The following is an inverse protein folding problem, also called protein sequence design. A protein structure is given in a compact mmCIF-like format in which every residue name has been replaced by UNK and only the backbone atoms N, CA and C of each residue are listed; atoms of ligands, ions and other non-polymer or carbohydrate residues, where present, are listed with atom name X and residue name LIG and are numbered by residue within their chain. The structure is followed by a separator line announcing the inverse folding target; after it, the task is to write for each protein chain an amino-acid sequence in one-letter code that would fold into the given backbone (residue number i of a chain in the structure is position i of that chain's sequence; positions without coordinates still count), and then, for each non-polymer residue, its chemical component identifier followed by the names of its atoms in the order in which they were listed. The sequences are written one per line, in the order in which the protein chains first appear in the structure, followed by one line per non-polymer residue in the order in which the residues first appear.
data_IF_522113925876
#
_entry.id   IF_522113925876
#
_cell.length_a   1.000
_cell.length_b   1.000
_cell.length_c   1.000
_cell.angle_alpha   90.00
_cell.angle_beta   90.00
_cell.angle_gamma   90.00
#
_symmetry.space_group_name_H-M   'P 1'
#
loop_
_entity.id
_entity.type
_entity.pdbx_description
1 polymer ?
#
# COMPACT_ATOMS: atom_id res chain seq x y z
N UNK A 1 30.31 1.80 -0.09
CA UNK A 1 28.87 2.80 -0.77
C UNK A 1 28.32 2.21 -2.37
N UNK A 2 29.81 1.90 -3.00
CA UNK A 2 28.54 1.32 -4.32
C UNK A 2 28.19 -0.29 -3.97
N UNK A 3 28.86 -1.10 -3.26
CA UNK A 3 28.10 -2.23 -2.94
C UNK A 3 26.52 -2.21 -2.04
N UNK A 4 26.35 -1.27 -1.45
CA UNK A 4 24.77 -1.00 -0.50
C UNK A 4 24.04 -0.67 -1.78
N UNK A 5 24.66 0.25 -2.58
CA UNK A 5 23.42 0.41 -4.08
C UNK A 5 23.63 -0.52 -4.55
N UNK A 6 24.40 -1.20 -5.10
CA UNK A 6 23.76 -2.26 -6.05
C UNK A 6 23.28 -3.11 -5.87
N UNK A 7 22.71 -3.80 -4.04
CA UNK A 7 22.66 -4.86 -3.16
C UNK A 7 21.16 -4.06 -3.61
N UNK A 8 20.74 -2.90 -3.14
CA UNK A 8 19.50 -2.19 -3.30
C UNK A 8 18.80 -2.32 -4.63
N UNK A 9 19.51 -1.93 -5.29
CA UNK A 9 19.35 -1.93 -6.83
C UNK A 9 18.48 -3.36 -7.49
N UNK A 10 19.64 -4.51 -6.54
CA UNK A 10 19.27 -6.02 -6.69
C UNK A 10 17.87 -6.56 -6.06
N UNK A 11 17.83 -6.20 -5.26
CA UNK A 11 16.65 -6.09 -4.44
C UNK A 11 15.69 -5.66 -4.28
N UNK A 12 15.34 -4.45 -5.27
CA UNK A 12 14.16 -3.42 -5.80
C UNK A 12 13.82 -4.06 -7.09
N UNK A 13 14.82 -4.69 -7.96
CA UNK A 13 14.30 -5.53 -9.25
C UNK A 13 13.93 -6.96 -8.96
N UNK A 14 14.06 -7.42 -7.90
CA UNK A 14 13.34 -8.91 -7.62
C UNK A 14 11.84 -8.39 -6.67
N UNK A 15 11.86 -7.29 -6.49
CA UNK A 15 10.22 -7.01 -5.66
C UNK A 15 9.91 -6.58 -6.93
N UNK A 16 10.24 -5.69 -8.21
CA UNK A 16 9.47 -5.01 -9.26
C UNK A 16 9.33 -6.48 -10.08
N UNK A 17 9.83 -7.61 -10.24
CA UNK A 17 9.42 -8.44 -11.10
C UNK A 17 8.39 -9.37 -10.22
N UNK A 18 8.84 -9.66 -9.21
CA UNK A 18 7.26 -10.29 -8.49
C UNK A 18 5.89 -9.83 -8.63
N UNK A 19 5.58 -8.38 -8.31
CA UNK A 19 4.94 -7.62 -8.36
C UNK A 19 4.38 -7.04 -9.62
N UNK A 20 4.77 -6.89 -10.77
CA UNK A 20 4.95 -7.07 -12.32
C UNK A 20 3.80 -8.61 -12.89
N UNK A 21 4.60 -9.72 -12.20
CA UNK A 21 4.01 -11.17 -12.45
C UNK A 21 2.71 -11.42 -12.25
N UNK A 22 2.48 -10.75 -10.77
CA UNK A 22 0.85 -10.47 -10.17
C UNK A 22 0.67 -9.47 -9.30
N UNK A 23 0.43 -8.48 -10.18
CA UNK A 23 -0.08 -6.83 -10.16
C UNK A 23 -0.76 -6.77 -8.27
N UNK A 24 -0.46 -6.04 -7.93
CA UNK A 24 -1.75 -5.65 -6.54
C UNK A 24 -3.04 -5.02 -7.06
N UNK A 25 -4.29 -5.40 -6.37
CA UNK A 25 -5.21 -5.39 -6.49
C UNK A 25 -5.57 -3.85 -7.43
N UNK A 26 -4.72 -2.93 -6.64
CA UNK A 26 -4.96 -1.49 -6.33
C UNK A 26 -4.47 -1.40 -8.28
N UNK A 27 -3.51 -2.11 -8.92
CA UNK A 27 -3.36 -2.30 -10.03
C UNK A 27 -4.06 -3.25 -11.58
N UNK A 28 -5.02 -3.21 -11.02
CA UNK A 28 -5.94 -4.28 -11.89
C UNK A 28 -6.03 -3.83 -13.20
N UNK A 29 -5.66 -4.37 -14.10
CA UNK A 29 -6.31 -4.42 -15.16
C UNK A 29 -5.77 -3.17 -15.53
N UNK A 30 -4.90 -2.47 -15.27
CA UNK A 30 -3.59 -1.82 -15.83
C UNK A 30 -2.93 -2.40 -16.24
N UNK A 31 -2.41 -2.48 -17.99
CA UNK A 31 -1.51 -2.40 -19.02
C UNK A 31 0.06 -3.14 -18.15
N UNK A 32 1.05 -3.69 -18.86
CA UNK A 32 2.48 -4.14 -17.72
C UNK A 32 2.74 -2.41 -17.91
N UNK A 33 2.94 -2.06 -19.03
CA UNK A 33 3.58 -0.25 -18.77
C UNK A 33 3.56 0.37 -17.88
N UNK A 34 2.16 0.33 -17.59
CA UNK A 34 1.47 1.34 -16.70
C UNK A 34 1.69 1.42 -15.14
N UNK A 35 1.73 -0.12 -15.12
CA UNK A 35 2.47 -1.09 -13.96
C UNK A 35 3.09 -0.78 -13.29
N UNK A 36 4.45 -1.28 -14.43
CA UNK A 36 6.14 -0.96 -14.25
C UNK A 36 5.83 0.49 -13.92
N UNK A 37 5.58 1.79 -14.41
CA UNK A 37 5.30 3.02 -14.17
C UNK A 37 5.28 3.70 -12.77
N UNK A 38 4.03 3.00 -12.62
CA UNK A 38 3.28 3.35 -11.08
C UNK A 38 4.40 2.82 -9.86
N UNK A 39 4.83 1.41 -10.16
CA UNK A 39 5.71 0.59 -9.21
C UNK A 39 7.08 1.35 -8.90
N UNK A 40 7.68 1.50 -10.15
CA UNK A 40 8.79 2.85 -10.22
C UNK A 40 8.60 4.29 -9.54
N UNK A 41 7.62 4.31 -9.28
CA UNK A 41 7.20 6.08 -8.66
C UNK A 41 7.26 5.82 -7.29
N UNK A 42 7.50 4.66 -6.75
CA UNK A 42 7.23 4.10 -5.57
C UNK A 42 8.54 4.95 -4.52
N UNK A 43 9.01 4.99 -3.52
CA UNK A 43 10.30 5.16 -2.96
C UNK A 43 10.63 4.36 -2.49
N UNK A 44 11.38 3.68 -2.18
CA UNK A 44 11.53 2.24 -0.91
C UNK A 44 11.80 2.91 0.11
N UNK A 45 10.84 2.28 1.62
CA UNK A 45 11.85 2.44 2.79
C UNK A 45 11.64 1.08 3.31
N UNK A 46 12.97 0.93 3.85
CA UNK A 46 13.11 -0.58 4.97
C UNK A 46 12.73 -0.09 6.46
N UNK A 47 11.84 -0.88 7.15
CA UNK A 47 11.57 -1.01 8.26
C UNK A 47 11.62 -2.54 8.86
N UNK A 48 12.25 -2.35 10.11
CA UNK A 48 12.59 -3.41 11.13
C UNK A 48 11.44 -4.02 12.12
N UNK A 49 11.48 -5.26 12.04
CA UNK A 49 10.13 -6.02 13.08
C UNK A 49 10.10 -4.72 13.85
N UNK A 50 9.33 -4.61 14.77
CA UNK A 50 8.63 -4.01 15.65
C UNK A 50 8.58 -2.65 15.57
N UNK A 51 8.82 -2.01 14.36
CA UNK A 51 9.07 -0.32 14.12
C UNK A 51 7.66 0.12 13.54
N UNK A 52 7.53 1.34 13.93
CA UNK A 52 5.89 1.98 14.02
C UNK A 52 5.80 2.93 12.45
N UNK A 53 5.17 2.21 11.36
CA UNK A 53 5.32 3.19 10.28
C UNK A 53 4.70 4.27 10.58
N UNK A 54 3.33 3.90 10.85
CA UNK A 54 2.53 5.05 11.04
C UNK A 54 1.99 5.44 12.50
N UNK A 55 2.72 6.58 13.12
CA UNK A 55 1.88 6.56 14.56
C UNK A 55 -0.08 7.02 14.44
N UNK A 56 -0.59 6.30 15.29
CA UNK A 56 -2.24 7.14 15.80
C UNK A 56 -2.01 9.08 15.61
N UNK A 57 -2.81 9.59 14.59
CA UNK A 57 -2.82 11.35 14.78
C UNK A 57 -2.00 11.81 14.14
N UNK A 58 -1.11 11.08 13.07
CA UNK A 58 -0.53 11.66 11.97
C UNK A 58 -1.26 11.83 10.90
N UNK A 59 -1.19 12.65 10.31
CA UNK A 59 -1.63 13.23 9.16
C UNK A 59 -1.68 12.40 8.03
N UNK A 60 -2.15 12.02 7.10
CA UNK A 60 -1.74 10.74 5.91
C UNK A 60 -1.67 11.54 4.47
N UNK A 61 -0.62 11.44 3.93
CA UNK A 61 -0.41 12.00 2.59
C UNK A 61 -0.17 11.37 1.51
N UNK A 62 0.11 9.81 2.44
CA UNK A 62 0.87 8.90 1.23
C UNK A 62 -0.04 7.39 1.48
N UNK A 63 -0.04 6.55 0.55
CA UNK A 63 -0.22 5.10 0.53
C UNK A 63 1.37 4.14 0.37
N UNK A 64 1.26 3.11 0.85
CA UNK A 64 2.33 2.13 0.93
C UNK A 64 2.04 1.33 0.72
N UNK A 65 2.59 0.51 -0.29
CA UNK A 65 2.93 -0.80 -0.94
C UNK A 65 3.47 -1.90 -0.16
N UNK A 66 2.89 -3.00 0.38
CA UNK A 66 4.14 -4.02 0.89
C UNK A 66 4.74 -4.88 0.24
N UNK A 67 6.09 -4.47 -0.27
CA UNK A 67 6.80 -5.18 -1.13
C UNK A 67 7.03 -6.74 -0.10
N UNK A 68 7.54 -6.46 0.73
CA UNK A 68 8.34 -7.46 1.34
C UNK A 68 7.53 -7.63 2.89
N UNK A 69 7.00 -8.49 3.27
CA UNK A 69 6.99 -8.22 4.97
C UNK A 69 5.33 -8.47 5.45
N UNK A 70 5.22 -8.55 6.68
CA UNK A 70 3.60 -7.95 7.18
C UNK A 70 3.92 -7.09 8.08
N UNK A 71 2.45 -6.73 8.06
CA UNK A 71 2.09 -5.34 9.03
C UNK A 71 1.00 -5.43 9.92
N UNK A 72 1.16 -4.77 10.75
CA UNK A 72 -0.23 -5.44 12.09
C UNK A 72 -0.73 -3.48 12.06
N UNK A 73 -2.08 -3.40 12.42
CA UNK A 73 -2.99 -2.34 12.24
C UNK A 73 -3.54 -2.27 13.47
N UNK A 74 -3.29 -1.24 14.18
CA UNK A 74 -3.70 -1.26 16.00
C UNK A 74 -4.62 -0.03 16.40
N UNK A 75 -5.08 -0.12 17.19
CA UNK A 75 -6.26 1.00 17.92
C UNK A 75 -5.93 0.61 19.23
N UNK A 76 -5.25 1.77 19.92
CA UNK A 76 -4.98 1.28 21.30
C UNK A 76 -4.32 -0.05 21.51
N UNK A 77 -4.78 -0.90 22.00
CA UNK A 77 -3.92 -2.03 22.34
C UNK A 77 -4.95 -2.95 21.47
N UNK A 78 -5.92 -2.80 20.49
CA UNK A 78 -6.22 -3.91 20.08
C UNK A 78 -5.81 -3.90 18.67
N UNK A 79 -5.15 -5.16 18.18
CA UNK A 79 -5.11 -5.31 16.67
C UNK A 79 -6.14 -5.65 16.05
N UNK A 80 -6.71 -5.00 15.20
CA UNK A 80 -7.44 -4.50 14.37
C UNK A 80 -7.45 -5.91 12.61
N UNK A 81 -5.91 -5.56 12.17
CA UNK A 81 -6.03 -6.55 11.09
C UNK A 81 -4.52 -6.67 10.88
N UNK A 82 -4.34 -7.74 9.97
CA UNK A 82 -2.72 -7.79 9.22
C UNK A 82 -2.97 -7.49 7.91
N UNK A 83 -2.06 -7.43 7.26
CA UNK A 83 -1.56 -6.69 5.67
C UNK A 83 -0.40 -7.76 5.45
N UNK A 84 -0.32 -8.35 4.34
CA UNK A 84 0.64 -9.38 4.02
C UNK A 84 1.27 -8.14 2.88
N UNK A 85 1.86 -8.62 2.08
CA UNK A 85 3.04 -8.73 0.81
C UNK A 85 1.98 -8.33 -0.32
N UNK A 86 2.25 -7.33 -1.49
CA UNK A 86 0.84 -6.88 -2.41
C UNK A 86 -0.20 -5.64 -1.84
N UNK A 87 -0.42 -5.85 -0.74
CA UNK A 87 -1.67 -5.15 0.07
C UNK A 87 -0.95 -3.50 0.19
N UNK A 88 -1.97 -2.62 0.03
CA UNK A 88 -1.65 -1.11 0.07
C UNK A 88 -2.03 -0.66 1.88
N UNK A 89 -1.46 0.13 2.14
CA UNK A 89 -1.97 1.23 3.47
C UNK A 89 -2.27 2.02 3.23
N UNK A 90 -3.52 2.65 3.14
CA UNK A 90 -4.24 4.06 3.06
C UNK A 90 -4.32 4.47 1.43
N UNK A 91 -4.86 3.42 0.45
CA UNK A 91 -5.19 3.69 -0.52
C UNK A 91 -5.75 4.66 -0.89
N UNK A 92 -6.87 5.57 -0.01
CA UNK A 92 -8.23 6.46 -0.16
C UNK A 92 -6.99 7.50 0.01
N UNK A 93 -5.65 7.64 -0.15
CA UNK A 93 -4.87 8.64 0.34
C UNK A 93 -5.34 9.92 -0.90
N UNK A 94 -5.56 9.31 -1.90
CA UNK A 94 -5.99 10.36 -2.98
C UNK A 94 -7.16 11.52 -2.82
N UNK A 95 -8.47 10.69 -2.26
CA UNK A 95 -9.42 11.78 -2.10
C UNK A 95 -9.79 11.90 -0.30
N UNK A 96 -9.20 11.38 0.25
CA UNK A 96 -9.48 11.58 1.92
C UNK A 96 -7.99 12.22 2.58
N UNK A 97 -8.44 13.24 3.45
CA UNK A 97 -7.14 14.41 4.20
C UNK A 97 -7.62 13.99 5.58
N UNK A 98 -8.38 12.93 6.12
CA UNK A 98 -8.48 12.50 7.48
C UNK A 98 -7.14 12.17 8.51
N UNK A 99 -7.11 12.71 9.46
CA UNK A 99 -5.82 12.01 10.51
C UNK A 99 -6.12 10.55 10.76
N UNK A 100 -5.06 9.71 10.36
CA UNK A 100 -4.99 8.44 10.88
C UNK A 100 -5.50 8.20 12.47
N UNK A 101 -6.36 7.46 12.79
CA UNK A 101 -6.67 6.56 14.09
C UNK A 101 -6.13 5.82 14.63
N UNK A 102 -5.51 5.07 13.84
CA UNK A 102 -4.65 3.47 13.90
C UNK A 102 -3.36 4.32 13.80
N UNK A 103 -2.63 2.49 14.44
CA UNK A 103 -0.95 3.26 14.96
C UNK A 103 -0.79 1.27 13.12
N UNK A 104 0.45 1.78 12.58
CA UNK A 104 0.97 0.82 11.47
C UNK A 104 2.34 0.22 11.61
N UNK A 105 3.05 -0.89 12.51
CA UNK A 105 3.76 -1.66 12.74
C UNK A 105 3.90 -2.91 12.31
N UNK A 106 5.52 -2.89 11.78
CA UNK A 106 6.25 -4.25 11.25
C UNK A 106 6.06 -5.49 12.13
N UNK A 107 5.31 -6.19 11.78
CA UNK A 107 5.50 -7.57 12.58
C UNK A 107 6.95 -8.22 12.24
N UNK A 108 7.42 -8.27 11.07
CA UNK A 108 9.18 -8.59 11.12
C UNK A 108 9.51 -7.87 9.91
N UNK A 109 10.59 -8.10 9.79
CA UNK A 109 10.90 -7.02 8.88
C UNK A 109 10.77 -6.76 7.33
N UNK A 110 10.21 -5.79 7.23
CA UNK A 110 9.53 -5.04 5.90
C UNK A 110 9.93 -4.11 4.82
N UNK A 111 9.38 -4.27 3.53
CA UNK A 111 10.26 -3.62 2.28
C UNK A 111 8.57 -2.84 1.93
N UNK A 112 8.74 -1.49 2.09
CA UNK A 112 7.27 -0.72 1.65
C UNK A 112 7.81 0.45 0.38
N UNK A 113 7.08 0.50 -0.66
CA UNK A 113 6.79 1.46 -1.15
C UNK A 113 5.56 2.77 -1.21
N UNK A 114 6.03 3.71 -0.74
CA UNK A 114 5.44 5.37 -0.81
C UNK A 114 5.19 5.67 -1.55
N UNK A 115 4.10 6.20 -1.70
CA UNK A 115 3.42 6.71 -2.88
C UNK A 115 3.02 8.29 -2.36
N UNK A 116 3.74 9.35 -2.63
CA UNK A 116 2.68 10.48 -1.86
C UNK A 116 1.53 11.11 -3.19
N UNK A 117 0.78 11.94 -2.44
CA UNK A 117 -0.72 11.92 -3.39
C UNK A 117 -0.08 12.73 -4.35
N UNK A 118 0.95 13.74 -4.33
CA UNK A 118 1.24 14.79 -5.23
C UNK A 118 1.74 13.94 -6.25
N UNK A 119 2.68 13.22 -6.17
CA UNK A 119 3.45 12.38 -7.07
C UNK A 119 2.38 11.43 -7.96
N UNK A 120 1.50 10.65 -7.15
CA UNK A 120 0.50 9.78 -7.75
C UNK A 120 -0.34 10.41 -8.27
N UNK A 121 -1.11 11.91 -7.95
CA UNK A 121 -1.82 12.46 -8.74
C UNK A 121 -0.95 13.20 -10.23
N UNK A 122 0.16 13.33 -10.11
CA UNK A 122 0.83 14.04 -11.48
C UNK A 122 1.07 12.59 -12.37
N UNK A 123 1.47 11.16 -11.58
CA UNK A 123 1.22 10.16 -12.60
C UNK A 123 -0.18 9.95 -13.23
N UNK A 124 -1.19 10.25 -12.89
CA UNK A 124 -2.64 9.85 -13.49
C UNK A 124 -2.80 11.05 -14.65
N UNK A 125 -2.07 12.92 -14.27
CA UNK A 125 -2.24 13.52 -14.88
C UNK A 125 -1.50 13.48 -16.14
N UNK A 126 -0.94 12.71 -16.42
CA UNK A 126 -0.27 12.59 -17.57
C UNK A 126 -0.60 11.40 -18.31
N UNK A 127 -0.91 10.79 -17.98
CA UNK A 127 -2.18 9.28 -18.72
C UNK A 127 -3.69 9.94 -19.39
N UNK A 128 -3.72 9.10 -20.27
CA UNK A 128 -5.66 9.15 -20.26
C UNK A 128 -6.06 8.81 -18.99
N UNK A 129 -7.49 9.74 -19.06
CA UNK A 129 -8.25 9.75 -17.66
C UNK A 129 -9.01 8.15 -17.81
N UNK A 130 -8.86 7.13 -18.59
CA UNK A 130 -9.19 5.92 -18.54
C UNK A 130 -8.53 5.25 -16.94
N UNK A 131 -7.47 5.50 -17.33
CA UNK A 131 -6.30 5.03 -16.41
C UNK A 131 -6.75 5.15 -15.01
N UNK A 132 -6.98 6.84 -14.89
CA UNK A 132 -7.42 7.12 -13.04
C UNK A 132 -8.98 6.72 -12.84
N UNK A 133 -9.87 6.59 -14.00
CA UNK A 133 -11.03 5.71 -13.75
C UNK A 133 -10.92 4.39 -13.40
N UNK A 134 -9.44 3.58 -13.91
CA UNK A 134 -9.60 1.95 -13.74
C UNK A 134 -8.81 1.98 -11.94
N UNK A 135 -8.34 2.54 -11.70
CA UNK A 135 -7.48 3.31 -10.65
C UNK A 135 -8.79 3.45 -9.14
N UNK A 136 -9.55 4.20 -9.43
CA UNK A 136 -10.27 4.82 -8.78
C UNK A 136 -11.30 3.22 -8.62
N UNK A 137 -12.06 2.51 -9.73
CA UNK A 137 -13.04 1.50 -9.47
C UNK A 137 -12.25 0.88 -8.82
N UNK A 138 -11.25 -0.04 -8.54
CA UNK A 138 -10.09 -0.49 -7.97
C UNK A 138 -10.38 -0.52 -6.54
N UNK A 139 -9.93 0.62 -6.44
CA UNK A 139 -9.94 1.46 -4.78
C UNK A 139 -11.45 1.31 -4.44
N UNK A 140 -12.81 1.16 -4.93
CA UNK A 140 -14.31 0.95 -4.73
C UNK A 140 -14.28 -0.57 -4.12
N UNK A 141 -13.69 -1.31 -5.46
CA UNK A 141 -13.69 -2.85 -4.98
C UNK A 141 -12.68 -3.48 -3.92
N UNK A 142 -11.93 -2.81 -3.73
CA UNK A 142 -11.16 -2.57 -2.77
C UNK A 142 -11.75 -2.46 -0.84
N UNK A 143 -12.69 -1.50 -0.75
CA UNK A 143 -13.14 -0.67 0.01
C UNK A 143 -14.34 -1.62 0.56
N UNK A 144 -15.12 -2.42 -0.83
CA UNK A 144 -16.37 -2.81 -0.76
C UNK A 144 -15.92 -4.33 -0.11
N UNK A 145 -15.40 -4.50 -0.77
CA UNK A 145 -14.57 -6.15 0.02
C UNK A 145 -13.64 -6.12 1.52
N UNK A 146 -13.37 -4.66 2.11
CA UNK A 146 -12.79 -4.89 3.37
C UNK A 146 -14.06 -4.42 4.21
N UNK A 147 -15.53 -3.88 4.07
CA UNK A 147 -16.30 -3.71 4.57
C UNK A 147 -17.19 -4.98 4.86
N UNK A 148 -17.36 -5.51 3.49
CA UNK A 148 -18.36 -7.00 3.76
C UNK A 148 -17.52 -8.00 4.74
N UNK A 149 -16.15 -7.79 4.50
CA UNK A 149 -15.16 -9.00 5.91
C UNK A 149 -15.77 -8.25 6.84
N UNK A 150 -15.29 -7.15 7.16
CA UNK A 150 -15.84 -6.18 8.48
C UNK A 150 -17.45 -7.08 8.64
N UNK A 151 -18.44 -6.71 8.17
CA UNK A 151 -19.61 -6.91 8.73
C UNK A 151 -19.67 -8.70 8.72
N UNK A 152 -19.10 -9.61 8.05
CA UNK A 152 -19.27 -10.94 7.98
C UNK A 152 -18.65 -10.78 9.85
N UNK A 153 -17.18 -10.49 10.00
CA UNK A 153 -17.10 -10.52 11.66
C UNK A 153 -17.66 -10.08 12.35
N UNK A 154 -18.56 -9.00 12.33
CA UNK A 154 -19.48 -8.11 13.30
C UNK A 154 -20.55 -9.01 13.31
N UNK A 155 -20.80 -9.97 12.41
CA UNK A 155 -22.22 -11.15 12.15
C UNK A 155 -22.03 -12.35 13.22
N UNK A 156 -20.76 -12.75 12.86
CA UNK A 156 -20.27 -13.75 13.86
C UNK A 156 -19.77 -13.75 15.63
N UNK A 157 -19.88 -12.16 15.75
CA UNK A 157 -19.75 -11.59 17.51
C UNK A 157 -21.06 -11.77 17.48
N UNK A 158 -21.60 -11.39 16.69
CA UNK A 158 -23.36 -11.22 17.24
C UNK A 158 -24.16 -12.66 17.68
N UNK A 159 -23.39 -13.34 17.18
CA UNK A 159 -24.29 -15.06 17.11
C UNK A 159 -24.23 -15.55 18.47
#
# INVERSE_FOLDING_TARGET
MDDEKIISQGIMQKHLRDLLKDPPNLLKNFHYEDVLAFLELGEQIHFFKGDTILSDDEYVNAAYLIAEGKVSVWKENIQLATLDKKEFLGETFLFSRNNRTERIACEEDCILLKYERYEALNYFRKRPEKLFNIFTKNIIEIQQNKISSMNSQLFALMK
#
